data_IF_122040695665
#
_entry.id   IF_122040695665
#
_cell.length_a   1.000
_cell.length_b   1.000
_cell.length_c   1.000
_cell.angle_alpha   90.00
_cell.angle_beta   90.00
_cell.angle_gamma   90.00
#
_symmetry.space_group_name_H-M   'P 1'
#
loop_
_entity.id
_entity.type
_entity.pdbx_description
1 polymer ?
#
# COMPACT_ATOMS: atom_id res chain seq x y z
N UNK A 1 -11.86 2.94 -3.93
CA UNK A 1 -11.00 4.29 -5.00
C UNK A 1 -11.37 5.14 -3.40
N UNK A 2 -9.83 6.50 -3.16
CA UNK A 2 -10.04 7.16 -2.67
C UNK A 2 -10.11 8.34 -3.15
N UNK A 3 -11.03 9.60 -2.59
CA UNK A 3 -11.52 10.78 -3.41
C UNK A 3 -11.05 11.87 -2.38
N UNK A 4 -10.07 12.79 -3.15
CA UNK A 4 -9.87 13.99 -2.08
C UNK A 4 -10.32 15.09 -3.14
N UNK A 5 -11.12 16.26 -2.65
CA UNK A 5 -11.91 17.18 -3.30
C UNK A 5 -11.60 18.69 -2.81
N UNK A 6 -11.22 19.43 -2.95
CA UNK A 6 -11.00 20.91 -2.67
C UNK A 6 -11.86 21.71 -3.30
N UNK A 7 -12.69 22.71 -2.65
CA UNK A 7 -13.61 23.51 -2.98
C UNK A 7 -13.51 25.04 -2.13
N UNK A 8 -14.12 26.25 -2.99
CA UNK A 8 -13.96 27.31 -2.31
C UNK A 8 -14.39 27.46 -0.41
N UNK A 9 -14.12 28.27 -0.21
CA UNK A 9 -12.77 29.28 -0.18
C UNK A 9 -11.47 28.91 -0.74
N UNK A 10 -11.45 27.40 0.08
CA UNK A 10 -10.07 26.90 -0.36
C UNK A 10 -9.52 26.26 -1.45
N UNK A 11 -10.38 26.30 -2.53
CA UNK A 11 -9.84 26.26 -3.86
C UNK A 11 -9.45 27.58 -4.64
N UNK A 12 -8.53 28.35 -4.28
CA UNK A 12 -8.41 29.87 -4.67
C UNK A 12 -8.08 29.51 -6.25
N UNK A 13 -7.71 28.69 -6.77
CA UNK A 13 -7.79 28.32 -8.80
C UNK A 13 -8.75 27.82 -9.03
N UNK A 14 -10.03 27.46 -8.34
CA UNK A 14 -11.09 26.97 -8.86
C UNK A 14 -11.29 25.44 -8.24
N UNK A 15 -12.18 24.81 -7.68
CA UNK A 15 -12.66 23.61 -7.46
C UNK A 15 -11.25 22.44 -8.13
N UNK A 16 -10.72 21.75 -6.99
CA UNK A 16 -10.04 20.90 -7.69
C UNK A 16 -10.18 19.12 -6.94
N UNK A 17 -9.54 18.17 -7.71
CA UNK A 17 -10.24 16.82 -7.47
C UNK A 17 -9.23 16.00 -7.81
N UNK A 18 -8.04 15.11 -6.88
CA UNK A 18 -7.75 13.49 -7.14
C UNK A 18 -8.24 12.28 -6.44
N UNK A 19 -8.58 11.37 -7.50
CA UNK A 19 -8.96 10.05 -7.34
C UNK A 19 -7.25 9.14 -6.94
N UNK A 20 -7.75 8.13 -6.06
CA UNK A 20 -6.73 7.32 -5.80
C UNK A 20 -7.39 6.21 -5.78
N UNK A 21 -7.37 5.25 -7.02
CA UNK A 21 -7.90 4.25 -7.36
C UNK A 21 -7.83 3.09 -6.58
N UNK A 22 -7.80 2.13 -6.41
CA UNK A 22 -7.46 0.84 -5.71
C UNK A 22 -7.19 -0.14 -7.03
N UNK A 23 -6.03 -0.53 -7.10
CA UNK A 23 -5.54 -1.61 -7.80
C UNK A 23 -6.17 -2.51 -7.56
N UNK A 24 -7.41 -3.06 -8.55
CA UNK A 24 -6.98 -4.43 -8.90
C UNK A 24 -6.38 -5.89 -8.89
N UNK A 25 -5.49 -5.42 -9.71
CA UNK A 25 -4.59 -6.34 -9.50
C UNK A 25 -3.99 -6.76 -7.91
N UNK A 26 -4.10 -7.78 -7.31
CA UNK A 26 -3.50 -8.21 -5.94
C UNK A 26 -2.27 -8.43 -6.12
N UNK A 27 -1.35 -7.83 -5.29
CA UNK A 27 0.14 -8.16 -5.35
C UNK A 27 0.70 -9.73 -4.88
N UNK A 28 1.27 -10.14 -5.22
CA UNK A 28 1.51 -11.56 -4.37
C UNK A 28 2.97 -11.48 -3.93
N UNK A 29 3.36 -12.47 -2.96
CA UNK A 29 4.30 -12.86 -2.36
C UNK A 29 5.77 -12.83 -3.77
N UNK A 30 5.90 -13.22 -4.49
CA UNK A 30 7.13 -13.65 -5.59
C UNK A 30 6.67 -12.08 -6.04
N UNK A 31 6.22 -11.37 -6.39
CA UNK A 31 5.90 -9.86 -7.10
C UNK A 31 6.47 -8.99 -6.24
N UNK A 32 6.42 -9.08 -4.80
CA UNK A 32 6.93 -7.90 -3.82
C UNK A 32 8.67 -8.36 -3.86
N UNK A 33 9.23 -9.23 -4.13
CA UNK A 33 10.92 -9.50 -4.29
C UNK A 33 11.28 -9.17 -5.47
N UNK A 34 10.31 -9.42 -6.54
CA UNK A 34 10.90 -9.02 -8.02
C UNK A 34 10.76 -7.39 -8.40
N UNK A 35 9.82 -7.24 -7.24
CA UNK A 35 9.87 -5.91 -7.59
C UNK A 35 11.05 -4.98 -6.49
N UNK A 36 11.82 -5.83 -6.24
CA UNK A 36 12.76 -5.27 -4.92
C UNK A 36 11.90 -4.69 -3.75
N UNK A 37 11.01 -4.89 -3.08
CA UNK A 37 10.31 -4.25 -1.89
C UNK A 37 10.84 -5.16 -0.46
N UNK A 38 11.34 -6.49 -1.12
CA UNK A 38 12.07 -6.92 0.23
C UNK A 38 12.88 -8.19 -0.46
N UNK A 39 13.52 -8.43 0.23
CA UNK A 39 14.56 -9.81 -0.02
C UNK A 39 14.08 -11.10 0.17
N UNK A 40 14.43 -12.40 -0.38
CA UNK A 40 13.62 -13.59 -0.76
C UNK A 40 13.86 -14.13 1.15
N UNK A 41 14.92 -14.04 1.97
CA UNK A 41 15.13 -14.48 3.37
C UNK A 41 14.22 -13.68 4.34
N UNK A 42 13.72 -12.03 3.68
CA UNK A 42 12.84 -11.55 4.86
C UNK A 42 11.54 -12.60 4.25
N UNK A 43 11.10 -12.18 2.64
CA UNK A 43 10.05 -13.33 2.87
C UNK A 43 9.84 -14.77 3.43
N UNK A 44 10.62 -15.25 3.26
CA UNK A 44 10.73 -17.02 4.23
C UNK A 44 10.40 -16.57 5.48
N UNK A 45 11.27 -15.42 6.20
CA UNK A 45 11.03 -15.10 7.51
C UNK A 45 9.59 -14.59 8.13
N UNK A 46 8.94 -13.85 7.06
CA UNK A 46 7.34 -13.28 7.08
C UNK A 46 6.49 -14.71 7.05
N UNK A 47 6.88 -15.44 5.94
CA UNK A 47 6.06 -16.97 6.08
C UNK A 47 6.06 -17.63 7.25
N UNK A 48 7.55 -18.10 8.04
CA UNK A 48 7.73 -18.82 9.08
C UNK A 48 6.90 -17.80 10.69
N UNK A 49 6.74 -16.64 10.82
CA UNK A 49 6.18 -15.76 11.11
C UNK A 49 4.67 -16.30 11.48
N UNK A 50 3.94 -15.90 10.11
CA UNK A 50 2.94 -15.79 10.00
C UNK A 50 2.35 -17.27 10.26
N UNK A 51 2.91 -18.14 10.19
CA UNK A 51 2.77 -19.39 10.54
C UNK A 51 2.74 -19.94 11.92
N UNK A 52 4.04 -19.41 12.57
CA UNK A 52 3.92 -18.89 14.15
C UNK A 52 2.51 -18.66 14.84
N UNK A 53 2.31 -18.09 14.24
CA UNK A 53 0.84 -17.10 14.37
C UNK A 53 1.13 -15.88 15.57
N UNK A 54 2.97 -14.95 15.18
CA UNK A 54 3.12 -14.22 15.16
C UNK A 54 2.27 -12.95 15.63
N UNK A 55 2.14 -12.12 16.40
CA UNK A 55 1.60 -10.34 16.06
C UNK A 55 2.49 -9.91 14.85
N UNK A 56 1.95 -9.12 13.62
CA UNK A 56 2.76 -8.50 12.85
C UNK A 56 1.95 -7.35 12.82
N UNK A 57 2.54 -6.15 12.70
CA UNK A 57 2.12 -5.10 12.19
C UNK A 57 3.29 -4.17 11.43
N UNK A 58 2.74 -3.81 10.09
CA UNK A 58 3.29 -3.68 9.13
C UNK A 58 3.10 -1.67 9.23
N UNK A 59 4.32 -1.48 9.08
CA UNK A 59 4.48 0.46 9.33
C UNK A 59 4.92 0.97 8.05
N UNK A 60 4.35 2.12 7.94
CA UNK A 60 4.93 3.18 6.57
C UNK A 60 4.35 4.35 6.72
N UNK A 61 4.90 5.37 6.23
CA UNK A 61 4.54 6.35 5.87
C UNK A 61 3.41 7.11 4.97
#
# INVERSE_FOLDING_TARGET
SRVNAIIPPLAVDGPLMSIRRFSTDKLMPPDLVDRKALTRGMMELLEAAVKARLNIIIAGG
#
